data_IF_542807494281
#
_entry.id   IF_542807494281
#
_cell.length_a   1.000
_cell.length_b   1.000
_cell.length_c   1.000
_cell.angle_alpha   90.00
_cell.angle_beta   90.00
_cell.angle_gamma   90.00
#
_symmetry.space_group_name_H-M   'P 1'
#
loop_
_entity.id
_entity.type
_entity.pdbx_description
1 polymer ?
#
# COMPACT_ATOMS: atom_id res chain seq x y z
N UNK A 1 11.20 71.26 30.41
CA UNK A 1 12.31 70.66 30.23
C UNK A 1 12.73 69.51 30.73
N UNK A 2 12.09 68.87 31.22
CA UNK A 2 11.82 67.26 31.12
C UNK A 2 11.01 66.27 30.28
N UNK A 3 10.45 66.68 28.97
CA UNK A 3 10.26 65.95 27.92
C UNK A 3 11.15 66.17 26.81
N UNK A 4 12.08 67.00 26.81
CA UNK A 4 13.05 67.23 25.84
C UNK A 4 14.25 66.36 26.22
N UNK A 5 14.56 65.95 27.45
CA UNK A 5 15.30 64.71 28.19
C UNK A 5 15.33 63.89 28.15
N UNK A 6 14.03 63.57 28.16
CA UNK A 6 13.85 61.88 28.13
C UNK A 6 13.05 61.45 26.66
N UNK A 7 13.46 62.67 25.22
CA UNK A 7 13.23 62.69 24.23
C UNK A 7 14.62 61.93 23.81
N UNK A 8 15.82 62.78 24.08
CA UNK A 8 17.10 62.56 24.00
C UNK A 8 17.94 61.25 24.32
N UNK A 9 17.40 61.01 25.59
CA UNK A 9 17.81 59.52 26.09
C UNK A 9 17.26 58.18 25.37
N UNK A 10 16.25 58.36 24.48
CA UNK A 10 15.82 57.70 23.42
C UNK A 10 16.55 57.87 22.43
N UNK A 11 16.92 58.96 21.99
CA UNK A 11 17.30 58.95 20.80
C UNK A 11 18.96 58.21 20.79
N UNK A 12 19.35 58.52 21.90
CA UNK A 12 20.82 58.21 22.38
C UNK A 12 20.92 56.88 22.21
N UNK A 13 20.13 56.08 22.67
CA UNK A 13 19.79 54.11 22.86
C UNK A 13 19.36 53.69 21.64
N UNK A 14 18.67 54.47 20.88
CA UNK A 14 18.17 53.78 19.85
C UNK A 14 18.96 54.10 18.40
N UNK A 15 19.59 55.35 18.35
CA UNK A 15 20.35 55.77 17.32
C UNK A 15 21.26 54.60 17.28
N UNK A 16 22.15 54.12 18.32
CA UNK A 16 23.38 53.04 17.80
C UNK A 16 22.37 51.83 17.05
N UNK A 17 21.26 51.34 17.59
CA UNK A 17 20.82 49.83 17.01
C UNK A 17 20.19 50.18 15.79
N UNK A 18 19.67 51.36 15.58
CA UNK A 18 18.97 51.51 14.25
C UNK A 18 19.98 51.30 13.41
N UNK A 19 21.17 52.07 13.28
CA UNK A 19 22.47 52.48 12.47
C UNK A 19 22.94 50.81 12.21
N UNK A 20 23.34 49.60 13.53
CA UNK A 20 23.25 48.62 13.30
C UNK A 20 22.61 47.95 12.64
N UNK A 21 21.07 47.66 12.81
CA UNK A 21 20.04 47.08 12.05
C UNK A 21 19.98 47.36 10.77
N UNK A 22 20.45 48.93 10.04
CA UNK A 22 20.53 49.45 8.52
C UNK A 22 22.05 48.96 7.97
N UNK A 23 22.81 48.80 8.75
CA UNK A 23 23.88 47.93 8.12
C UNK A 23 23.79 46.32 8.09
N UNK A 24 23.03 45.54 8.94
CA UNK A 24 22.81 44.44 8.78
C UNK A 24 21.67 43.95 7.84
N UNK A 25 20.50 45.29 7.48
CA UNK A 25 19.93 45.12 5.94
C UNK A 25 20.81 45.10 5.03
N UNK A 26 21.60 46.34 5.02
CA UNK A 26 22.32 46.32 3.59
C UNK A 26 23.18 45.44 3.32
N UNK A 27 23.84 44.71 4.54
CA UNK A 27 24.58 43.34 4.24
C UNK A 27 23.91 42.57 3.82
N UNK A 28 22.94 42.20 4.19
CA UNK A 28 21.53 40.62 3.74
C UNK A 28 21.19 41.18 2.46
N UNK A 29 20.83 42.07 2.03
CA UNK A 29 20.25 42.41 0.79
C UNK A 29 21.50 42.31 -0.28
N UNK A 30 22.69 42.50 0.05
CA UNK A 30 24.00 42.43 -0.90
C UNK A 30 24.23 40.64 -0.96
N UNK A 31 24.00 40.00 -0.09
CA UNK A 31 23.88 38.57 0.09
C UNK A 31 23.14 37.98 -0.88
N UNK A 32 22.36 38.50 -0.69
CA UNK A 32 20.75 38.09 -1.41
C UNK A 32 20.66 38.03 -3.06
N UNK A 33 21.00 39.58 -3.17
CA UNK A 33 21.05 40.20 -4.31
C UNK A 33 22.32 39.19 -5.14
N UNK A 34 23.78 38.78 -4.08
CA UNK A 34 24.72 38.20 -5.20
C UNK A 34 24.08 36.74 -5.44
N UNK A 35 23.80 36.21 -4.64
CA UNK A 35 22.85 34.84 -4.09
C UNK A 35 21.80 34.68 -5.52
N UNK A 36 20.95 35.56 -5.82
CA UNK A 36 20.12 35.56 -6.50
C UNK A 36 21.03 35.55 -8.03
N UNK A 37 21.37 36.22 -8.23
CA UNK A 37 22.70 36.61 -9.66
C UNK A 37 22.87 35.81 -10.13
N UNK A 38 23.72 34.42 -8.72
CA UNK A 38 24.74 33.81 -9.28
C UNK A 38 23.35 32.37 -9.26
N UNK A 39 21.89 32.29 -9.12
CA UNK A 39 21.53 31.18 -9.54
C UNK A 39 20.93 31.35 -10.83
N UNK A 40 20.55 33.24 -11.25
CA UNK A 40 19.93 32.81 -12.78
C UNK A 40 21.20 32.87 -13.32
N UNK A 41 21.76 32.87 -13.39
CA UNK A 41 23.57 32.52 -14.95
C UNK A 41 23.43 31.27 -14.47
N UNK A 42 23.08 30.18 -13.46
CA UNK A 42 23.37 28.79 -13.70
C UNK A 42 22.27 28.40 -14.27
N UNK A 43 20.88 29.08 -13.87
CA UNK A 43 19.56 28.69 -14.84
C UNK A 43 20.03 28.92 -16.21
N UNK A 44 20.40 29.81 -16.80
CA UNK A 44 20.89 30.53 -18.14
C UNK A 44 21.70 29.54 -18.72
N UNK A 45 22.24 29.21 -17.80
CA UNK A 45 23.40 28.35 -18.18
C UNK A 45 22.70 26.79 -18.43
N UNK A 46 21.59 26.66 -18.27
CA UNK A 46 21.17 25.14 -18.76
C UNK A 46 21.50 24.19 -17.27
N UNK A 47 22.53 24.24 -16.57
CA UNK A 47 22.97 23.94 -15.48
C UNK A 47 21.58 22.79 -14.38
N UNK A 48 20.50 23.38 -14.28
CA UNK A 48 19.43 22.57 -13.75
C UNK A 48 18.28 22.43 -15.14
N UNK A 49 18.06 21.00 -15.06
CA UNK A 49 17.10 20.49 -16.17
C UNK A 49 15.65 20.74 -15.12
N UNK A 50 15.43 22.12 -15.57
CA UNK A 50 13.65 22.38 -15.11
C UNK A 50 12.54 21.69 -15.57
N UNK A 51 12.61 21.08 -16.83
CA UNK A 51 11.70 20.62 -17.90
C UNK A 51 10.76 19.77 -17.46
N UNK A 52 11.05 18.26 -16.32
CA UNK A 52 10.66 17.42 -15.52
C UNK A 52 10.41 17.93 -13.86
N UNK A 53 9.49 18.94 -13.46
CA UNK A 53 9.27 18.97 -12.14
C UNK A 53 7.78 18.24 -11.18
N UNK A 54 7.42 18.46 -10.30
CA UNK A 54 6.78 17.78 -9.52
C UNK A 54 6.03 19.43 -9.84
N UNK A 55 4.79 19.45 -10.24
CA UNK A 55 3.66 20.62 -10.79
C UNK A 55 3.30 21.21 -9.43
N UNK A 56 2.90 20.35 -8.43
CA UNK A 56 2.45 20.66 -6.89
C UNK A 56 3.64 21.34 -6.18
N UNK A 57 4.70 21.22 -6.11
CA UNK A 57 5.87 21.78 -5.58
C UNK A 57 6.14 23.13 -6.19
N UNK A 58 5.80 23.35 -7.79
CA UNK A 58 5.75 24.73 -8.23
C UNK A 58 4.74 25.62 -8.25
N UNK A 59 3.42 24.88 -7.57
CA UNK A 59 2.80 26.15 -7.19
C UNK A 59 2.66 26.45 -5.50
N UNK A 60 3.17 25.74 -4.80
CA UNK A 60 3.82 25.20 -3.45
C UNK A 60 5.24 27.15 -3.17
N UNK A 61 5.64 26.70 -4.08
CA UNK A 61 6.76 27.81 -4.31
C UNK A 61 6.39 28.98 -4.80
N UNK A 62 5.23 29.17 -5.72
CA UNK A 62 4.83 30.57 -6.54
C UNK A 62 3.82 31.22 -4.88
N UNK A 63 2.89 29.97 -4.24
CA UNK A 63 2.34 30.79 -2.93
C UNK A 63 3.05 31.18 -1.90
N UNK A 64 4.24 30.62 -2.09
CA UNK A 64 5.15 31.16 -0.77
C UNK A 64 5.83 32.41 -1.44
N UNK A 65 6.01 32.48 -2.48
CA UNK A 65 6.73 34.11 -3.00
C UNK A 65 5.49 35.21 -3.07
N UNK A 66 4.11 34.87 -3.61
CA UNK A 66 3.21 35.48 -3.16
C UNK A 66 2.86 36.18 -1.67
N UNK A 67 3.03 35.23 -1.29
CA UNK A 67 2.97 35.69 0.39
C UNK A 67 3.97 36.43 1.17
N UNK A 68 5.64 35.85 0.45
CA UNK A 68 6.55 36.78 0.96
C UNK A 68 6.19 38.53 0.07
N UNK A 69 6.05 38.69 -0.72
CA UNK A 69 5.52 39.87 -1.55
C UNK A 69 4.29 40.65 -1.38
N UNK A 70 3.63 39.98 -0.70
CA UNK A 70 2.06 40.75 0.14
C UNK A 70 2.70 41.50 1.30
N UNK A 71 3.62 40.38 1.74
CA UNK A 71 4.00 40.86 3.39
C UNK A 71 4.86 41.94 3.60
N UNK A 72 5.97 41.91 2.15
CA UNK A 72 6.88 42.89 1.95
C UNK A 72 5.97 44.14 1.50
N UNK A 73 5.31 43.96 0.80
CA UNK A 73 3.93 45.16 0.16
C UNK A 73 3.55 45.60 1.67
N UNK A 74 2.96 45.40 2.65
CA UNK A 74 2.66 45.78 4.00
C UNK A 74 3.71 46.18 4.95
N UNK A 75 4.61 45.66 4.97
CA UNK A 75 6.08 46.35 5.50
C UNK A 75 6.37 47.64 5.11
N UNK A 76 6.19 47.78 3.36
CA UNK A 76 5.95 49.53 2.90
C UNK A 76 5.82 50.00 3.18
N UNK A 77 4.00 49.49 3.36
CA UNK A 77 3.01 50.65 3.67
C UNK A 77 3.38 51.23 4.89
N UNK A 78 3.57 49.99 6.14
CA UNK A 78 3.93 50.25 7.19
C UNK A 78 5.16 51.27 7.83
N UNK A 79 6.14 51.14 6.94
CA UNK A 79 7.48 52.06 6.63
C UNK A 79 6.44 53.80 6.62
N UNK A 80 6.27 53.50 5.25
CA UNK A 80 5.62 55.00 4.85
C UNK A 80 4.45 55.72 5.92
N UNK A 81 4.42 54.97 7.40
CA UNK A 81 3.23 55.41 8.00
C UNK A 81 1.86 55.79 7.53
N UNK A 82 1.11 55.08 6.81
CA UNK A 82 0.05 54.57 6.12
C UNK A 82 -1.02 53.42 7.14
N UNK A 83 -1.91 53.55 7.05
CA UNK A 83 -2.68 52.71 7.87
C UNK A 83 -3.02 51.08 7.18
N UNK A 84 -3.04 50.75 7.90
CA UNK A 84 -3.05 49.07 7.93
C UNK A 84 -4.14 48.64 7.50
N UNK A 85 -5.36 49.41 8.02
CA UNK A 85 -6.70 49.21 7.84
C UNK A 85 -7.33 48.94 6.52
N UNK A 86 -8.21 47.58 5.92
CA UNK A 86 -9.21 47.87 4.57
C UNK A 86 -8.00 47.74 3.77
N UNK A 87 -6.90 47.07 3.16
CA UNK A 87 -5.25 46.88 2.81
C UNK A 87 -6.10 45.23 2.30
N UNK A 88 -6.62 45.43 0.81
CA UNK A 88 -6.95 44.36 0.18
C UNK A 88 -5.54 42.88 0.07
N UNK A 89 -4.35 43.40 0.39
CA UNK A 89 -3.11 42.44 0.83
C UNK A 89 -3.46 41.49 1.96
N UNK A 90 -3.93 42.21 2.92
CA UNK A 90 -4.42 41.23 4.26
C UNK A 90 -5.40 40.06 3.78
N UNK A 91 -6.56 40.75 3.12
CA UNK A 91 -7.12 39.16 2.70
C UNK A 91 -6.43 38.00 1.74
N UNK A 92 -5.57 38.69 0.72
CA UNK A 92 -4.86 38.38 0.43
C UNK A 92 -4.22 36.97 0.58
N UNK A 93 -3.36 37.44 1.93
CA UNK A 93 -2.58 37.10 2.90
C UNK A 93 -3.16 35.68 3.57
N UNK A 94 -4.27 35.88 4.09
CA UNK A 94 -5.52 35.02 5.00
C UNK A 94 -5.65 34.49 3.64
N UNK A 95 -6.20 34.36 2.41
CA UNK A 95 -6.36 33.65 1.36
C UNK A 95 -5.24 32.50 1.32
N UNK A 96 -3.78 33.02 0.91
CA UNK A 96 -3.00 32.23 0.77
C UNK A 96 -2.64 31.38 1.88
N UNK A 97 -2.39 31.61 3.01
CA UNK A 97 -2.49 31.38 4.16
C UNK A 97 -3.29 29.89 4.33
N UNK A 98 -4.67 30.08 4.20
CA UNK A 98 -5.74 28.65 4.23
C UNK A 98 -5.56 27.92 2.74
N UNK A 99 -5.11 28.37 1.83
CA UNK A 99 -4.48 27.61 0.80
C UNK A 99 -3.80 26.27 1.08
N UNK A 100 -2.62 27.30 1.62
CA UNK A 100 -1.76 26.79 2.16
C UNK A 100 -1.61 25.65 3.13
N UNK A 101 -2.97 25.79 3.96
CA UNK A 101 -2.83 24.74 4.97
C UNK A 101 -4.14 23.39 4.57
N UNK A 102 -4.85 23.64 3.40
CA UNK A 102 -5.55 22.99 2.87
C UNK A 102 -4.67 21.85 1.56
N UNK A 103 -3.55 22.31 1.55
CA UNK A 103 -2.74 21.68 1.10
C UNK A 103 -2.34 20.34 1.31
N UNK A 104 -1.90 20.88 3.23
CA UNK A 104 -0.49 20.04 3.84
C UNK A 104 -1.12 18.79 3.95
N UNK A 105 -2.69 18.26 3.41
CA UNK A 105 -2.74 16.58 3.58
C UNK A 105 -2.41 16.04 2.21
N UNK A 106 -1.92 17.22 1.15
CA UNK A 106 -1.70 16.20 -0.52
C UNK A 106 -0.03 16.13 -0.30
N UNK A 107 0.55 17.24 0.56
CA UNK A 107 1.84 17.19 1.06
C UNK A 107 2.23 16.08 1.40
N UNK A 108 1.31 15.56 2.60
CA UNK A 108 1.64 14.05 3.25
C UNK A 108 1.46 13.02 2.50
N UNK A 109 0.47 12.79 0.94
CA UNK A 109 0.09 11.52 0.64
C UNK A 109 1.55 11.90 -0.54
N UNK A 110 1.67 13.21 -0.86
CA UNK A 110 3.44 13.24 -2.00
C UNK A 110 4.84 13.51 -1.41
N UNK A 111 4.91 13.04 0.19
CA UNK A 111 6.21 13.40 0.82
C UNK A 111 6.67 11.64 0.56
N UNK A 112 6.46 10.68 0.23
CA UNK A 112 7.05 9.65 0.12
C UNK A 112 7.34 9.37 -1.52
N UNK A 113 7.26 10.04 -2.39
CA UNK A 113 7.41 10.47 -3.65
C UNK A 113 8.20 11.27 -3.96
N UNK A 114 7.97 12.79 -3.09
CA UNK A 114 9.36 13.44 -2.99
C UNK A 114 10.20 13.23 -2.77
N UNK A 115 10.22 12.62 -1.42
CA UNK A 115 11.61 12.35 -0.75
C UNK A 115 12.42 10.74 -1.15
N UNK A 116 11.17 9.57 -2.66
CA UNK A 116 11.87 9.15 -3.08
C UNK A 116 12.69 10.23 -4.29
N UNK A 117 12.20 10.91 -5.12
CA UNK A 117 13.01 11.63 -5.87
C UNK A 117 14.09 12.37 -5.07
N UNK A 118 13.71 12.98 -4.20
CA UNK A 118 15.39 13.43 -3.41
C UNK A 118 16.29 12.42 -3.21
N UNK A 119 15.94 10.94 -2.95
CA UNK A 119 17.15 9.92 -2.80
C UNK A 119 17.34 9.87 -4.08
N UNK A 120 16.73 9.80 -5.44
CA UNK A 120 17.76 9.06 -6.31
C UNK A 120 17.99 10.17 -7.11
N UNK A 121 18.19 11.76 -6.48
CA UNK A 121 19.11 12.61 -7.39
C UNK A 121 20.21 12.35 -6.81
N UNK A 122 20.42 12.41 -5.19
CA UNK A 122 21.33 12.07 -4.45
C UNK A 122 22.41 11.23 -4.24
N UNK A 123 21.40 9.62 -4.76
CA UNK A 123 22.43 8.49 -4.64
C UNK A 123 22.06 7.80 -5.94
N UNK A 124 21.56 8.40 -7.03
CA UNK A 124 21.68 8.49 -8.81
C UNK A 124 20.95 6.95 -9.02
N UNK A 125 20.36 5.84 -7.88
CA UNK A 125 19.94 4.72 -7.54
C UNK A 125 18.60 4.98 -7.03
N UNK A 126 17.25 4.12 -7.91
CA UNK A 126 16.26 3.81 -7.01
C UNK A 126 16.89 2.45 -5.79
N UNK A 127 16.31 2.92 -4.07
CA UNK A 127 16.25 2.14 -3.38
C UNK A 127 15.70 0.44 -3.63
N UNK A 128 16.82 -0.41 -3.36
CA UNK A 128 16.48 -2.29 -3.90
C UNK A 128 15.14 -2.20 -3.15
N UNK A 129 14.58 -1.86 -1.91
CA UNK A 129 13.60 -2.26 -0.97
C UNK A 129 12.33 -1.49 -1.58
N UNK A 130 12.18 -0.81 -2.56
CA UNK A 130 10.84 -0.14 -2.89
C UNK A 130 9.21 -0.67 -3.40
N UNK A 131 8.38 -0.69 -2.02
CA UNK A 131 7.14 -1.68 -2.25
C UNK A 131 6.02 -0.86 -3.47
N UNK A 132 6.69 0.15 -4.46
CA UNK A 132 6.27 0.53 -5.34
C UNK A 132 6.76 -0.16 -6.66
N UNK A 133 8.27 -0.89 -6.63
CA UNK A 133 8.65 -1.51 -7.60
C UNK A 133 8.05 -2.65 -8.27
N UNK A 134 7.18 -3.25 -7.44
CA UNK A 134 6.18 -4.37 -7.63
C UNK A 134 4.93 -3.95 -8.39
N UNK A 135 4.67 -2.84 -8.77
CA UNK A 135 3.54 -2.28 -9.37
C UNK A 135 3.60 -3.07 -11.57
N UNK A 136 2.54 -3.98 -11.89
CA UNK A 136 2.29 -4.17 -13.27
C UNK A 136 3.07 -2.95 -14.10
N UNK A 137 3.76 -3.30 -14.66
CA UNK A 137 3.84 -2.25 -16.00
C UNK A 137 3.63 -2.55 -17.02
N UNK A 138 2.33 -1.82 -17.60
CA UNK A 138 1.90 -1.92 -18.60
C UNK A 138 2.35 -1.77 -19.98
N UNK A 139 3.43 -1.00 -20.10
CA UNK A 139 4.27 -0.62 -20.62
C UNK A 139 4.57 -2.06 -21.77
N UNK A 140 5.37 -2.92 -20.64
CA UNK A 140 5.93 -4.38 -21.03
C UNK A 140 5.39 -5.06 -21.66
N UNK A 141 3.70 -4.88 -21.75
CA UNK A 141 3.12 -5.56 -22.85
C UNK A 141 2.65 -5.14 -24.00
N UNK A 142 2.99 -3.55 -24.46
CA UNK A 142 2.75 -3.19 -25.55
C UNK A 142 4.24 -3.19 -26.28
N UNK A 143 5.01 -3.39 -26.22
CA UNK A 143 6.36 -3.75 -27.02
C UNK A 143 6.41 -5.18 -27.94
N UNK A 144 5.42 -5.56 -27.22
CA UNK A 144 5.20 -7.66 -27.47
C UNK A 144 3.41 -7.86 -28.58
N UNK A 145 3.17 -5.91 -28.61
CA UNK A 145 2.07 -6.10 -29.69
C UNK A 145 2.36 -5.34 -31.11
N UNK A 146 3.30 -4.16 -30.52
CA UNK A 146 4.04 -4.04 -31.95
C UNK A 146 4.91 -4.75 -32.90
N UNK A 147 5.38 -5.51 -32.48
CA UNK A 147 6.67 -6.47 -32.80
C UNK A 147 6.09 -7.71 -33.68
N UNK A 148 4.41 -7.49 -34.24
CA UNK A 148 3.56 -8.71 -34.87
C UNK A 148 3.07 -8.87 -36.11
N UNK A 149 3.43 -7.61 -36.77
CA UNK A 149 3.89 -7.10 -38.55
C UNK A 149 4.58 -6.78 -38.94
N UNK A 150 6.22 -7.09 -38.88
CA UNK A 150 7.19 -7.04 -39.77
C UNK A 150 8.10 -8.21 -39.61
N UNK A 151 8.18 -8.72 -41.26
CA UNK A 151 9.13 -10.52 -41.12
C UNK A 151 10.70 -10.22 -40.99
N UNK A 152 11.68 -10.91 -40.98
CA UNK A 152 12.58 -11.03 -40.67
C UNK A 152 13.16 -12.48 -40.24
N UNK A 153 13.89 -13.19 -41.45
CA UNK A 153 14.69 -13.94 -41.22
C UNK A 153 15.90 -13.67 -41.82
N UNK A 154 16.96 -13.52 -41.42
CA UNK A 154 18.34 -14.15 -42.43
C UNK A 154 19.54 -13.84 -41.63
N UNK A 155 20.27 -15.22 -41.06
CA UNK A 155 21.71 -15.14 -41.11
C UNK A 155 22.66 -15.91 -41.70
N UNK A 156 22.94 -15.65 -43.07
CA UNK A 156 24.48 -15.61 -43.04
C UNK A 156 24.73 -14.53 -44.33
N UNK A 157 26.04 -13.82 -44.50
CA UNK A 157 26.73 -12.75 -45.54
C UNK A 157 26.36 -12.71 -46.80
N UNK A 158 25.35 -11.59 -47.35
CA UNK A 158 25.47 -11.32 -48.84
C UNK A 158 24.06 -10.86 -48.69
N UNK A 159 24.38 -9.31 -48.13
CA UNK A 159 23.45 -8.24 -49.05
C UNK A 159 22.18 -8.67 -49.72
N UNK A 160 20.83 -8.63 -48.66
CA UNK A 160 19.74 -8.81 -49.30
C UNK A 160 18.53 -9.86 -49.02
N UNK A 161 17.69 -10.01 -48.16
CA UNK A 161 16.86 -10.74 -48.14
C UNK A 161 16.19 -11.73 -47.83
N UNK A 162 15.16 -11.70 -46.55
CA UNK A 162 14.29 -12.78 -46.33
C UNK A 162 14.58 -14.41 -46.04
N UNK A 163 14.02 -15.34 -45.60
CA UNK A 163 12.92 -15.89 -44.82
C UNK A 163 13.39 -17.02 -43.34
N UNK A 164 12.43 -17.32 -42.79
CA UNK A 164 12.56 -17.47 -41.50
C UNK A 164 12.76 -19.11 -41.28
N UNK A 165 13.09 -18.61 -39.73
CA UNK A 165 13.41 -20.34 -38.73
C UNK A 165 13.76 -19.75 -36.96
N UNK A 166 12.56 -19.30 -36.39
CA UNK A 166 12.46 -20.19 -34.85
C UNK A 166 13.43 -20.56 -34.31
N UNK A 167 14.12 -20.38 -32.94
CA UNK A 167 13.05 -20.35 -31.61
C UNK A 167 14.03 -20.24 -30.30
N UNK A 168 13.87 -19.13 -29.45
CA UNK A 168 13.80 -18.89 -28.48
C UNK A 168 14.89 -19.35 -27.05
N UNK A 169 15.16 -19.40 -25.78
CA UNK A 169 14.52 -18.72 -24.69
C UNK A 169 15.60 -17.40 -23.82
N UNK A 170 15.41 -16.08 -23.02
CA UNK A 170 16.49 -15.48 -22.35
C UNK A 170 16.22 -16.33 -20.86
N UNK A 171 17.28 -16.80 -20.48
CA UNK A 171 17.09 -17.69 -19.51
C UNK A 171 16.16 -17.29 -17.63
N UNK A 172 15.50 -18.33 -17.95
CA UNK A 172 14.66 -17.94 -16.37
C UNK A 172 14.96 -18.63 -15.84
N UNK A 173 15.51 -18.13 -14.68
CA UNK A 173 16.47 -18.80 -13.36
C UNK A 173 15.74 -19.75 -12.85
N UNK A 174 16.09 -21.00 -12.90
CA UNK A 174 15.72 -22.09 -12.10
C UNK A 174 15.84 -22.59 -11.06
N UNK A 175 13.97 -22.22 -10.56
CA UNK A 175 13.73 -22.34 -9.40
C UNK A 175 13.46 -24.10 -8.88
N UNK A 176 14.53 -24.88 -8.20
CA UNK A 176 14.12 -26.19 -7.88
C UNK A 176 12.72 -26.18 -7.08
N UNK A 177 11.73 -27.47 -7.51
CA UNK A 177 10.59 -27.84 -7.01
C UNK A 177 10.87 -27.92 -5.74
N UNK A 178 10.48 -27.28 -4.89
CA UNK A 178 10.33 -27.46 -3.56
C UNK A 178 8.94 -28.45 -3.04
N UNK A 179 10.32 -30.12 -2.88
CA UNK A 179 9.54 -31.12 -2.59
C UNK A 179 9.53 -30.75 -0.95
N UNK A 180 8.07 -31.06 -0.73
CA UNK A 180 8.32 -31.11 0.57
C UNK A 180 7.77 -32.59 1.08
N UNK A 181 8.82 -33.27 1.66
CA UNK A 181 8.83 -34.58 2.38
C UNK A 181 7.22 -35.08 2.27
N UNK A 182 6.93 -36.00 1.45
CA UNK A 182 5.44 -36.94 1.37
C UNK A 182 5.99 -38.22 2.12
N UNK A 183 5.50 -38.79 2.85
CA UNK A 183 5.13 -40.01 3.61
C UNK A 183 4.95 -41.21 2.49
N UNK A 184 6.21 -41.65 2.47
CA UNK A 184 6.14 -42.84 0.99
C UNK A 184 4.87 -44.01 1.93
N UNK A 185 4.05 -44.12 1.11
CA UNK A 185 2.98 -45.29 2.26
C UNK A 185 2.92 -46.79 1.26
N UNK A 186 3.94 -46.98 0.75
CA UNK A 186 4.15 -48.22 -0.16
C UNK A 186 3.42 -47.89 -1.51
N UNK A 187 3.61 -49.54 -2.27
CA UNK A 187 2.64 -49.25 -3.44
C UNK A 187 1.34 -50.33 -2.81
N UNK A 188 0.72 -49.13 -2.60
CA UNK A 188 -0.76 -49.37 -2.54
C UNK A 188 -1.59 -49.90 -3.69
N UNK A 189 -1.80 -50.68 -3.90
CA UNK A 189 -3.36 -50.99 -4.96
C UNK A 189 -4.35 -49.69 -4.94
N UNK A 190 -4.81 -49.93 -6.26
CA UNK A 190 -5.94 -48.63 -6.41
C UNK A 190 -6.90 -48.98 -5.59
N UNK A 191 -7.14 -50.06 -5.35
CA UNK A 191 -8.49 -50.98 -3.92
C UNK A 191 -8.43 -50.57 -3.19
N UNK A 192 -6.63 -50.46 -2.52
CA UNK A 192 -6.94 -49.77 -1.01
C UNK A 192 -6.72 -48.43 -0.72
N UNK A 193 -6.25 -47.35 -1.56
CA UNK A 193 -6.38 -46.00 -2.17
C UNK A 193 -8.08 -45.68 -1.90
N UNK A 194 -9.12 -46.77 -2.75
CA UNK A 194 -10.24 -46.17 -2.60
C UNK A 194 -10.63 -47.10 -1.50
N UNK A 195 -10.53 -47.70 -0.82
CA UNK A 195 -10.56 -47.91 0.74
C UNK A 195 -10.33 -46.56 1.28
N UNK A 196 -9.28 -46.47 1.53
CA UNK A 196 -8.59 -45.68 2.72
C UNK A 196 -10.03 -44.41 2.49
N UNK A 197 -10.09 -44.05 1.53
CA UNK A 197 -11.02 -42.88 0.76
C UNK A 197 -12.16 -43.21 1.39
N UNK A 198 -12.95 -44.50 1.21
CA UNK A 198 -14.20 -44.67 1.99
C UNK A 198 -14.05 -44.83 3.39
N UNK A 199 -12.53 -45.18 4.21
CA UNK A 199 -12.62 -44.88 5.60
C UNK A 199 -12.67 -43.21 5.82
N UNK A 200 -12.18 -42.42 5.45
CA UNK A 200 -11.71 -41.21 5.48
C UNK A 200 -13.12 -40.31 5.69
N UNK A 201 -13.83 -40.88 4.39
CA UNK A 201 -15.37 -40.47 4.18
C UNK A 201 -16.20 -40.65 5.38
N UNK A 202 -15.99 -42.58 5.91
CA UNK A 202 -16.80 -42.72 7.36
C UNK A 202 -16.38 -41.90 8.35
N UNK A 203 -14.70 -41.45 8.73
CA UNK A 203 -14.70 -40.72 9.56
C UNK A 203 -14.59 -39.70 9.69
N UNK A 204 -15.11 -38.49 8.39
CA UNK A 204 -15.61 -37.12 8.37
C UNK A 204 -17.04 -37.06 8.79
N UNK A 205 -17.83 -38.10 8.03
CA UNK A 205 -19.07 -38.40 8.23
C UNK A 205 -19.54 -38.70 10.06
N UNK A 206 -18.60 -39.03 10.54
CA UNK A 206 -18.44 -39.55 11.85
C UNK A 206 -18.28 -37.66 12.69
N UNK A 207 -17.63 -36.95 12.16
CA UNK A 207 -17.29 -35.81 12.47
C UNK A 207 -18.11 -34.63 12.52
N UNK A 208 -19.08 -35.07 11.25
CA UNK A 208 -20.38 -33.73 11.10
C UNK A 208 -20.99 -33.72 12.63
N UNK A 209 -21.50 -32.43 12.49
CA UNK A 209 -22.01 -31.91 13.54
C UNK A 209 -23.13 -32.84 13.88
N UNK A 210 -24.17 -33.29 13.25
CA UNK A 210 -25.18 -33.78 13.36
C UNK A 210 -25.26 -35.35 13.76
N UNK A 211 -24.05 -35.91 13.61
CA UNK A 211 -23.42 -37.31 14.45
C UNK A 211 -22.48 -37.03 15.61
N UNK A 212 -22.55 -35.82 15.98
CA UNK A 212 -21.49 -35.34 16.99
C UNK A 212 -22.54 -35.32 18.45
N UNK A 213 -23.58 -34.27 17.50
CA UNK A 213 -24.55 -34.27 18.46
C UNK A 213 -25.28 -35.05 18.76
N UNK A 214 -26.03 -35.81 18.05
CA UNK A 214 -26.61 -37.45 18.58
C UNK A 214 -25.80 -37.78 19.43
N UNK A 215 -24.67 -38.06 19.56
CA UNK A 215 -23.39 -39.19 20.09
C UNK A 215 -23.89 -38.35 21.15
N UNK A 216 -23.61 -37.44 21.61
CA UNK A 216 -23.52 -36.38 23.06
C UNK A 216 -24.99 -36.28 23.61
N UNK A 217 -26.08 -36.51 22.67
CA UNK A 217 -27.37 -36.98 23.13
C UNK A 217 -27.99 -38.52 24.16
N UNK A 218 -27.09 -38.94 22.87
CA UNK A 218 -26.92 -40.62 23.64
C UNK A 218 -25.63 -41.21 24.68
N UNK A 219 -25.09 -40.23 25.07
CA UNK A 219 -23.89 -40.42 25.99
C UNK A 219 -24.67 -39.67 27.32
N UNK A 220 -24.00 -40.70 28.27
CA UNK A 220 -24.02 -40.60 29.65
C UNK A 220 -22.74 -39.68 30.04
N UNK A 221 -22.22 -39.26 28.93
CA UNK A 221 -20.69 -38.90 29.48
C UNK A 221 -20.99 -37.50 29.73
N UNK A 222 -20.51 -36.67 31.00
CA UNK A 222 -20.52 -35.59 31.08
C UNK A 222 -20.15 -34.71 30.24
N UNK A 223 -20.34 -33.13 29.81
CA UNK A 223 -19.84 -32.50 29.13
C UNK A 223 -19.14 -31.30 29.53
N UNK A 224 -17.95 -30.61 29.18
CA UNK A 224 -17.23 -29.87 29.96
C UNK A 224 -17.62 -28.34 29.20
N UNK A 225 -18.77 -28.02 29.76
CA UNK A 225 -19.37 -26.92 30.18
C UNK A 225 -17.99 -25.83 30.57
N UNK A 226 -17.70 -24.71 29.97
CA UNK A 226 -16.70 -23.39 30.31
C UNK A 226 -17.16 -22.24 30.38
N UNK A 227 -17.14 -21.53 31.27
CA UNK A 227 -17.44 -20.19 31.76
C UNK A 227 -17.09 -19.07 30.70
N UNK A 228 -16.25 -19.13 29.53
CA UNK A 228 -15.77 -18.30 28.89
C UNK A 228 -16.87 -18.07 27.53
N UNK A 229 -17.51 -17.08 27.09
CA UNK A 229 -18.31 -17.09 25.86
C UNK A 229 -17.29 -17.19 24.69
N UNK A 230 -16.44 -18.12 24.46
CA UNK A 230 -15.58 -18.00 23.23
C UNK A 230 -16.33 -18.78 22.48
N UNK A 231 -16.39 -18.13 21.05
CA UNK A 231 -17.55 -18.21 19.85
C UNK A 231 -16.17 -19.21 19.25
N UNK A 232 -15.21 -19.81 19.44
CA UNK A 232 -14.64 -20.89 19.14
C UNK A 232 -15.24 -22.21 19.13
N UNK A 233 -14.84 -23.37 18.17
CA UNK A 233 -15.11 -24.45 17.39
C UNK A 233 -14.60 -25.16 18.05
N UNK A 234 -15.14 -26.45 18.57
CA UNK A 234 -14.97 -27.65 19.48
C UNK A 234 -13.55 -28.17 18.50
N UNK A 235 -13.64 -28.18 17.32
CA UNK A 235 -12.19 -28.40 16.85
C UNK A 235 -11.11 -27.39 17.15
N UNK A 236 -11.34 -26.29 16.95
CA UNK A 236 -10.24 -24.98 17.61
C UNK A 236 -10.37 -25.42 18.91
N UNK A 237 -10.88 -25.59 19.92
CA UNK A 237 -10.38 -25.71 21.35
C UNK A 237 -9.71 -27.46 21.50
N UNK A 238 -10.08 -28.36 20.56
CA UNK A 238 -9.00 -29.51 20.28
C UNK A 238 -7.64 -29.33 19.74
N UNK A 239 -7.69 -28.38 18.71
CA UNK A 239 -6.08 -27.81 18.09
C UNK A 239 -5.34 -27.23 19.19
N UNK A 240 -5.82 -26.29 19.84
CA UNK A 240 -5.76 -25.55 21.10
C UNK A 240 -4.79 -26.65 21.99
N UNK A 241 -5.81 -27.46 22.44
CA UNK A 241 -5.28 -28.25 23.76
C UNK A 241 -4.12 -29.15 22.94
N UNK A 242 -4.35 -29.84 21.71
CA UNK A 242 -3.38 -30.56 21.17
C UNK A 242 -2.00 -29.53 21.36
N UNK A 243 -2.03 -28.58 20.94
CA UNK A 243 -0.70 -27.33 21.13
C UNK A 243 -0.29 -27.37 22.24
N UNK A 244 -1.14 -27.13 23.68
CA UNK A 244 -0.43 -26.97 24.87
C UNK A 244 0.17 -28.23 25.14
N UNK A 245 -0.44 -29.36 24.98
CA UNK A 245 0.10 -30.89 24.92
C UNK A 245 1.47 -30.86 24.49
N UNK A 246 1.74 -30.51 23.13
CA UNK A 246 3.11 -30.67 22.52
C UNK A 246 3.62 -29.66 23.60
N UNK A 247 3.09 -28.41 23.64
CA UNK A 247 4.26 -27.41 24.26
C UNK A 247 4.59 -27.82 25.60
N UNK A 248 3.97 -28.64 26.13
CA UNK A 248 4.19 -28.64 27.97
C UNK A 248 5.06 -30.52 27.71
N UNK A 249 5.11 -30.71 26.89
CA UNK A 249 5.32 -32.50 26.62
C UNK A 249 7.39 -32.27 26.07
N UNK A 250 6.86 -31.07 25.07
CA UNK A 250 8.11 -30.65 24.80
C UNK A 250 9.05 -29.50 25.36
N UNK A 251 8.27 -28.83 26.03
CA UNK A 251 9.01 -27.56 26.90
C UNK A 251 9.38 -26.24 26.17
N UNK A 252 8.54 -26.46 24.93
CA UNK A 252 9.03 -24.99 24.18
C UNK A 252 7.55 -24.84 23.30
N UNK A 253 7.37 -23.43 23.63
CA UNK A 253 6.82 -22.67 22.87
C UNK A 253 6.77 -22.85 20.93
N UNK A 254 5.19 -22.82 20.64
CA UNK A 254 5.55 -22.69 19.53
C UNK A 254 4.88 -21.59 18.74
N UNK A 255 5.54 -20.47 17.37
CA UNK A 255 5.33 -19.64 16.66
C UNK A 255 3.90 -19.80 16.12
N UNK A 256 2.72 -18.79 15.96
CA UNK A 256 2.01 -18.95 14.99
C UNK A 256 2.36 -17.61 13.87
N UNK A 257 2.56 -18.19 12.92
CA UNK A 257 2.52 -17.71 11.36
C UNK A 257 1.59 -16.46 11.60
N UNK A 258 1.90 -15.59 10.82
CA UNK A 258 0.85 -14.20 10.71
C UNK A 258 -0.56 -14.56 10.45
N UNK A 259 -0.30 -15.27 9.04
CA UNK A 259 -1.78 -15.97 8.09
C UNK A 259 -2.32 -16.30 9.10
N UNK A 260 -1.70 -17.23 9.91
CA UNK A 260 -2.38 -18.50 10.88
C UNK A 260 -3.49 -17.35 11.51
N UNK A 261 -2.96 -16.45 12.04
CA UNK A 261 -3.15 -15.63 13.41
C UNK A 261 -4.46 -14.84 12.69
N UNK A 262 -4.35 -14.15 11.30
CA UNK A 262 -5.19 -13.81 10.61
C UNK A 262 -6.76 -13.81 10.83
N UNK A 263 -6.41 -15.66 10.38
CA UNK A 263 -7.55 -16.96 10.03
C UNK A 263 -8.36 -16.90 11.42
N UNK A 264 -7.70 -17.08 12.11
CA UNK A 264 -8.27 -17.49 13.70
C UNK A 264 -8.73 -16.18 14.09
N UNK A 265 -8.32 -15.11 13.64
CA UNK A 265 -9.13 -14.25 14.02
C UNK A 265 -10.64 -13.67 13.29
N UNK A 266 -10.36 -14.15 12.01
CA UNK A 266 -11.74 -13.88 11.50
C UNK A 266 -12.51 -15.04 11.55
N UNK A 267 -11.89 -16.10 12.04
CA UNK A 267 -12.81 -17.21 12.25
C UNK A 267 -14.07 -17.14 13.73
N UNK A 268 -13.19 -15.86 15.01
CA UNK A 268 -13.71 -15.70 15.80
C UNK A 268 -15.13 -14.68 15.80
N UNK A 269 -15.47 -14.64 14.72
CA UNK A 269 -16.29 -13.40 14.73
C UNK A 269 -17.92 -14.41 14.55
N UNK A 270 -19.19 -13.78 14.87
CA UNK A 270 -20.09 -14.66 15.16
C UNK A 270 -20.72 -15.44 13.53
N UNK A 271 -19.85 -14.66 12.45
CA UNK A 271 -20.55 -15.46 11.22
C UNK A 271 -20.01 -17.09 11.28
N UNK A 272 -18.86 -17.40 12.12
CA UNK A 272 -18.43 -18.56 12.11
C UNK A 272 -19.39 -19.71 12.36
N UNK A 273 -20.39 -18.97 13.59
CA UNK A 273 -20.81 -19.70 14.73
C UNK A 273 -22.24 -20.64 13.70
N UNK A 274 -22.83 -19.44 12.52
CA UNK A 274 -23.85 -19.67 11.76
C UNK A 274 -23.46 -21.08 10.91
N UNK A 275 -22.22 -21.36 10.48
CA UNK A 275 -21.79 -22.24 9.86
C UNK A 275 -21.59 -23.70 10.11
N UNK A 276 -21.07 -23.56 11.09
CA UNK A 276 -21.86 -25.13 11.56
C UNK A 276 -22.94 -25.85 12.04
N UNK A 277 -23.99 -24.37 12.57
CA UNK A 277 -25.65 -24.57 12.02
C UNK A 277 -25.88 -25.16 10.85
N UNK A 278 -25.76 -24.61 9.26
CA UNK A 278 -26.16 -24.90 8.34
C UNK A 278 -25.58 -25.72 7.81
N UNK A 279 -24.36 -26.51 8.31
CA UNK A 279 -23.55 -27.89 7.74
C UNK A 279 -23.96 -29.07 8.13
N UNK A 280 -24.76 -29.81 7.50
CA UNK A 280 -25.05 -31.16 7.89
C UNK A 280 -23.78 -32.08 7.62
N UNK A 281 -22.85 -32.17 7.24
CA UNK A 281 -22.00 -33.03 6.59
C UNK A 281 -22.49 -33.99 5.44
N UNK A 282 -22.35 -34.56 4.76
CA UNK A 282 -22.32 -36.24 3.62
C UNK A 282 -22.16 -37.07 4.91
N UNK A 283 -23.84 -37.84 5.51
CA UNK A 283 -24.07 -38.82 5.73
C UNK A 283 -24.22 -40.13 5.21
N UNK A 284 -24.08 -40.03 4.27
CA UNK A 284 -24.03 -40.96 2.80
C UNK A 284 -23.42 -42.10 3.42
N UNK A 285 -22.07 -41.82 3.29
CA UNK A 285 -21.14 -42.61 3.85
C UNK A 285 -21.17 -43.67 5.09
N UNK A 286 -22.23 -43.39 5.70
CA UNK A 286 -22.78 -43.90 6.77
C UNK A 286 -24.10 -44.57 6.89
N UNK A 287 -24.82 -44.16 6.04
CA UNK A 287 -26.21 -44.35 5.67
C UNK A 287 -26.30 -45.36 4.79
N UNK A 288 -25.18 -45.82 4.12
CA UNK A 288 -25.27 -47.00 2.89
C UNK A 288 -26.31 -46.77 1.76
N UNK A 289 -26.78 -45.28 1.42
CA UNK A 289 -27.24 -44.78 0.16
C UNK A 289 -25.74 -44.36 -0.44
N UNK A 290 -26.35 -45.07 -2.27
CA UNK A 290 -25.46 -45.11 -3.25
C UNK A 290 -24.52 -43.61 -3.56
N UNK A 291 -24.02 -43.54 -3.11
CA UNK A 291 -22.74 -42.49 -3.41
C UNK A 291 -22.91 -41.35 -4.59
N UNK A 292 -23.31 -40.35 -4.64
CA UNK A 292 -23.27 -40.05 -6.02
C UNK A 292 -22.13 -40.15 -6.95
N UNK A 293 -22.57 -40.64 -8.35
CA UNK A 293 -20.84 -41.25 -9.03
C UNK A 293 -20.20 -39.70 -8.98
N UNK A 294 -18.71 -40.64 -8.44
CA UNK A 294 -17.65 -40.33 -8.39
C UNK A 294 -16.57 -39.50 -9.41
N UNK A 295 -17.31 -40.10 -11.15
CA UNK A 295 -16.80 -39.63 -11.68
C UNK A 295 -17.30 -38.53 -12.55
N UNK A 296 -18.11 -38.15 -11.91
CA UNK A 296 -18.38 -36.64 -12.82
C UNK A 296 -18.25 -35.73 -11.54
N UNK A 297 -17.49 -34.68 -11.31
CA UNK A 297 -17.04 -33.85 -10.14
C UNK A 297 -18.19 -32.46 -11.22
N UNK A 298 -18.93 -32.55 -9.78
CA UNK A 298 -19.82 -31.51 -10.10
C UNK A 298 -19.58 -30.47 -10.50
N UNK A 299 -19.44 -29.41 -11.58
CA UNK A 299 -18.77 -28.20 -12.12
C UNK A 299 -18.41 -27.17 -11.61
N UNK A 300 -17.59 -27.26 -10.41
CA UNK A 300 -17.14 -26.00 -9.84
C UNK A 300 -17.71 -24.46 -9.79
N UNK A 301 -18.67 -24.29 -9.67
CA UNK A 301 -19.75 -23.13 -10.24
C UNK A 301 -17.99 -21.98 -9.99
N UNK A 302 -17.57 -21.99 -11.55
CA UNK A 302 -16.90 -21.29 -11.43
C UNK A 302 -17.10 -19.52 -10.96
N UNK A 303 -16.65 -19.10 -9.96
CA UNK A 303 -17.07 -17.91 -9.24
C UNK A 303 -17.21 -16.84 -10.65
N UNK A 304 -18.40 -16.24 -10.60
CA UNK A 304 -19.04 -15.51 -12.04
C UNK A 304 -18.03 -13.93 -11.19
N UNK A 305 -17.03 -13.88 -11.26
CA UNK A 305 -15.87 -12.87 -11.37
C UNK A 305 -17.16 -11.86 -12.03
N UNK A 306 -18.08 -10.77 -11.03
CA UNK A 306 -18.88 -10.08 -11.40
C UNK A 306 -17.71 -8.70 -11.94
N UNK A 307 -17.95 -9.17 -13.69
CA UNK A 307 -17.02 -7.92 -13.77
C UNK A 307 -18.10 -6.72 -13.78
N UNK A 308 -17.59 -5.92 -12.93
CA UNK A 308 -17.56 -4.40 -12.15
C UNK A 308 -17.92 -3.85 -13.28
N UNK A 309 -19.31 -3.59 -14.76
CA UNK A 309 -19.56 -2.85 -15.43
C UNK A 309 -19.06 -1.44 -14.43
N UNK A 310 -18.46 -0.57 -14.67
CA UNK A 310 -18.03 0.43 -14.53
C UNK A 310 -19.03 1.38 -15.20
N UNK A 311 -20.37 1.55 -15.12
CA UNK A 311 -21.49 2.72 -15.70
C UNK A 311 -20.83 4.14 -14.88
N UNK A 312 -19.74 4.25 -16.13
CA UNK A 312 -19.43 6.21 -15.95
C UNK A 312 -21.16 6.35 -15.80
N UNK A 313 -21.07 7.36 -14.26
CA UNK A 313 -22.05 8.13 -14.45
C UNK A 313 -21.77 9.40 -15.29
N UNK A 314 -21.93 9.69 -16.21
CA UNK A 314 -22.48 10.74 -17.17
C UNK A 314 -23.47 11.81 -16.10
N UNK A 315 -22.51 12.66 -15.36
CA UNK A 315 -23.28 13.94 -15.06
C UNK A 315 -23.60 14.58 -16.25
N UNK A 316 -24.82 14.67 -16.79
CA UNK A 316 -25.37 15.22 -17.64
C UNK A 316 -25.41 16.94 -17.28
N UNK A 317 -24.46 17.85 -17.80
CA UNK A 317 -24.50 19.53 -17.46
C UNK A 317 -26.05 19.83 -18.53
N UNK A 318 -26.70 20.54 -17.49
CA UNK A 318 -27.89 21.06 -17.73
C UNK A 318 -27.25 22.36 -18.03
N UNK A 319 -27.49 23.06 -19.31
CA UNK A 319 -27.80 24.07 -20.42
C UNK A 319 -28.24 25.12 -19.67
#
# INVERSE_FOLDING_TARGET
MAALSVQNEVIEDDLPKAVQLLNTLTQQVAFVTSHVRDLIKKVQNKTYPTSKGLSFLDLRYHLLLFYLQDVAHLMSIKTDGQSLKDNDAIHRLVTIRTVLEKMRPLDQKLKYQIDKLVRTAVTGSLAENDPLHFRPNPENLVSKLDQSEESDDDDDEGNKKDSVKMMAPKARKYVPPKIAPMHYDGDLTEADRQKELVDKRRKAAFRSSVIGELRQQYSDAPEEIRERQDFQTERDIREDQHRKNYEESMMVRLSVPRDQKAKKRRMMGMSSQLKSITHFGDITALTGGDAPDLDNPRPKKKKKVLKKKNKKKMFKKRK
#
